data_IF_535078459766
#
_entry.id   IF_535078459766
#
_cell.length_a   1.000
_cell.length_b   1.000
_cell.length_c   1.000
_cell.angle_alpha   90.00
_cell.angle_beta   90.00
_cell.angle_gamma   90.00
#
_symmetry.space_group_name_H-M   'P 1'
#
loop_
_entity.id
_entity.type
_entity.pdbx_description
1 polymer ?
#
# COMPACT_ATOMS: atom_id res chain seq x y z
N UNK A 1 22.21 -29.36 -20.97
CA UNK A 1 20.92 -29.82 -19.98
C UNK A 1 21.14 -29.14 -18.76
N UNK A 2 20.39 -27.84 -18.82
CA UNK A 2 18.51 -28.27 -17.90
C UNK A 2 19.01 -28.86 -16.87
N UNK A 3 18.80 -27.55 -15.84
CA UNK A 3 18.40 -28.33 -14.86
C UNK A 3 16.99 -27.28 -14.11
N UNK A 4 15.93 -27.60 -14.42
CA UNK A 4 14.59 -26.49 -13.99
C UNK A 4 14.06 -27.01 -12.38
N UNK A 5 13.76 -26.58 -11.96
CA UNK A 5 12.68 -26.80 -10.98
C UNK A 5 12.68 -26.28 -9.52
N UNK A 6 12.04 -24.79 -9.44
CA UNK A 6 11.10 -24.65 -8.63
C UNK A 6 11.33 -24.87 -7.39
N UNK A 7 11.72 -23.75 -6.12
CA UNK A 7 10.60 -23.26 -4.56
C UNK A 7 9.70 -22.04 -5.15
N UNK A 8 8.32 -22.55 -5.59
CA UNK A 8 7.79 -21.77 -5.71
C UNK A 8 6.91 -21.59 -3.84
N UNK A 9 7.82 -20.75 -3.22
CA UNK A 9 7.13 -20.08 -1.80
C UNK A 9 5.74 -19.50 -1.57
N UNK A 10 4.77 -20.38 -1.45
CA UNK A 10 3.25 -19.88 -0.69
C UNK A 10 3.27 -18.33 -0.49
N UNK A 11 2.83 -17.56 -1.44
CA UNK A 11 2.64 -16.31 -1.11
C UNK A 11 1.04 -16.77 -0.84
N UNK A 12 0.72 -16.25 0.90
CA UNK A 12 -0.28 -16.50 1.46
C UNK A 12 -1.42 -15.74 0.34
N UNK A 13 -2.40 -15.86 -0.30
CA UNK A 13 -3.59 -15.11 -0.97
C UNK A 13 -4.49 -14.79 -0.16
N UNK A 14 -4.49 -14.06 0.81
CA UNK A 14 -5.93 -13.32 1.33
C UNK A 14 -6.50 -12.45 0.54
N UNK A 15 -7.65 -13.49 -0.21
CA UNK A 15 -8.74 -12.75 -0.84
C UNK A 15 -9.70 -12.31 -0.19
N UNK A 16 -9.51 -10.66 -0.86
CA UNK A 16 -11.31 -10.13 -1.06
C UNK A 16 -11.38 -9.60 -2.26
N UNK A 17 -12.84 -10.19 -2.85
CA UNK A 17 -13.05 -9.61 -4.04
C UNK A 17 -13.33 -8.10 -4.00
N UNK A 18 -12.70 -7.54 -4.83
CA UNK A 18 -13.79 -6.23 -6.17
C UNK A 18 -13.10 -5.11 -5.99
N UNK A 19 -12.17 -5.14 -7.97
CA UNK A 19 -12.23 -4.04 -8.82
C UNK A 19 -10.70 -3.74 -8.32
N UNK A 20 -9.89 -4.55 -9.57
CA UNK A 20 -8.85 -4.20 -10.10
C UNK A 20 -7.58 -4.23 -9.62
N UNK A 21 -6.90 -5.34 -8.89
CA UNK A 21 -5.46 -5.31 -8.69
C UNK A 21 -4.66 -4.75 -9.98
N UNK A 22 -3.88 -3.75 -9.35
CA UNK A 22 -2.51 -3.06 -10.37
C UNK A 22 -1.60 -4.40 -10.14
N UNK A 23 -1.34 -5.27 -10.90
CA UNK A 23 -0.59 -6.26 -11.15
C UNK A 23 0.66 -5.56 -11.80
N UNK A 24 1.75 -5.46 -11.19
CA UNK A 24 3.17 -4.81 -11.77
C UNK A 24 4.02 -6.04 -12.91
N UNK A 25 4.19 -5.24 -13.78
CA UNK A 25 4.97 -6.52 -14.73
C UNK A 25 6.14 -7.40 -13.61
N UNK A 26 5.88 -8.77 -13.99
CA UNK A 26 6.90 -9.37 -13.49
C UNK A 26 8.59 -9.30 -13.86
N UNK A 27 8.98 -8.83 -12.97
CA UNK A 27 10.17 -8.24 -12.41
C UNK A 27 10.75 -6.62 -12.53
N UNK A 28 9.55 -6.26 -12.33
CA UNK A 28 9.61 -4.47 -11.89
C UNK A 28 9.08 -4.48 -10.69
N UNK A 29 10.13 -4.22 -9.21
CA UNK A 29 9.94 -3.69 -8.03
C UNK A 29 8.82 -2.42 -8.35
N UNK A 30 7.52 -2.69 -7.67
CA UNK A 30 6.91 -1.59 -7.19
C UNK A 30 6.95 -0.35 -6.65
N UNK A 31 6.98 0.73 -8.09
CA UNK A 31 7.39 2.39 -7.13
C UNK A 31 6.16 2.85 -6.16
N UNK A 32 6.70 3.26 -4.75
CA UNK A 32 6.29 4.04 -3.67
C UNK A 32 6.45 5.37 -3.78
N UNK A 33 5.41 6.50 -4.38
CA UNK A 33 5.74 6.96 -3.84
C UNK A 33 4.89 8.15 -2.89
N UNK A 34 5.22 8.96 -2.24
CA UNK A 34 4.42 9.92 -1.64
C UNK A 34 4.32 11.17 -2.22
N UNK A 35 2.81 11.91 -2.30
CA UNK A 35 2.46 12.73 -2.56
C UNK A 35 1.26 13.90 -1.95
N UNK A 36 1.87 15.11 -1.46
CA UNK A 36 1.02 15.98 -0.66
C UNK A 36 -0.09 16.52 -2.08
N UNK A 37 -1.35 16.59 -0.93
CA UNK A 37 -2.37 16.75 -2.04
C UNK A 37 -2.72 18.21 -1.59
N UNK A 38 -2.94 18.49 -0.21
CA UNK A 38 -3.22 19.78 0.76
C UNK A 38 -2.30 19.49 1.65
N UNK A 39 -2.52 21.27 2.56
CA UNK A 39 -1.57 20.86 3.91
C UNK A 39 -2.72 19.63 5.18
N UNK A 40 -1.32 18.65 5.49
CA UNK A 40 -1.94 17.96 6.42
C UNK A 40 -3.22 17.03 5.68
N UNK A 41 -2.37 16.57 4.47
CA UNK A 41 -3.65 15.35 3.52
C UNK A 41 -2.33 14.84 2.71
N UNK A 42 -1.82 13.60 2.92
CA UNK A 42 -0.76 13.14 1.89
C UNK A 42 -1.80 11.32 1.11
N UNK A 43 -0.70 11.26 -0.03
CA UNK A 43 -1.35 10.48 -0.84
C UNK A 43 -0.40 9.32 -1.49
N UNK A 44 -0.24 7.98 -0.88
CA UNK A 44 0.45 7.10 -1.09
C UNK A 44 0.40 6.39 -2.65
N UNK A 45 1.06 6.39 -3.46
CA UNK A 45 0.91 5.85 -4.60
C UNK A 45 1.77 4.56 -5.37
N UNK A 46 1.34 3.70 -6.03
CA UNK A 46 2.19 2.94 -6.56
C UNK A 46 2.12 3.00 -8.00
N UNK A 47 3.02 2.97 -8.76
CA UNK A 47 3.23 2.94 -10.27
C UNK A 47 2.00 3.86 -10.59
N UNK A 48 1.67 4.94 -10.39
CA UNK A 48 1.02 6.70 -10.82
C UNK A 48 -0.66 6.44 -10.08
N UNK A 49 -0.99 5.37 -9.41
CA UNK A 49 -2.22 4.58 -8.94
C UNK A 49 -2.18 4.79 -7.23
N UNK A 50 -3.12 5.59 -6.78
CA UNK A 50 -3.51 6.44 -5.44
C UNK A 50 -3.89 4.69 -4.65
N UNK A 51 -3.34 4.30 -3.36
CA UNK A 51 -3.37 3.20 -2.77
C UNK A 51 -3.83 3.70 -1.52
N UNK A 52 -3.07 4.76 -0.48
CA UNK A 52 -3.79 4.74 0.24
C UNK A 52 -3.46 6.87 0.60
N UNK A 53 -4.34 6.64 1.88
CA UNK A 53 -4.60 8.02 1.97
C UNK A 53 -4.27 8.44 3.47
N UNK A 54 -3.41 9.79 3.69
CA UNK A 54 -3.50 9.87 5.24
C UNK A 54 -3.96 11.53 5.28
N UNK A 55 -4.59 11.55 6.62
CA UNK A 55 -4.91 12.86 6.82
C UNK A 55 -4.98 13.15 8.06
N UNK A 56 -4.41 14.31 8.41
CA UNK A 56 -3.74 15.01 9.86
C UNK A 56 -5.56 15.12 10.25
N UNK A 57 -5.72 15.36 11.76
CA UNK A 57 -6.92 15.47 12.12
C UNK A 57 -6.30 15.85 13.65
N UNK A 58 -6.52 16.99 14.36
CA UNK A 58 -6.27 17.29 15.42
C UNK A 58 -5.04 17.21 16.22
N UNK A 59 -4.07 17.30 15.18
CA UNK A 59 -2.61 17.20 15.64
C UNK A 59 -2.26 15.48 15.56
N UNK A 60 -3.42 14.53 14.78
CA UNK A 60 -2.66 13.33 14.91
C UNK A 60 -3.32 12.62 13.54
N UNK A 61 -2.39 11.70 13.31
CA UNK A 61 -2.37 11.32 11.70
C UNK A 61 -3.44 10.31 11.32
N UNK A 62 -4.04 10.08 10.27
CA UNK A 62 -4.84 8.80 10.36
C UNK A 62 -4.26 8.36 8.86
N UNK A 63 -4.50 6.91 8.78
CA UNK A 63 -4.06 6.48 7.29
C UNK A 63 -5.04 5.37 7.03
N UNK A 64 -5.99 5.64 5.82
CA UNK A 64 -6.63 4.42 5.41
C UNK A 64 -5.99 3.95 3.90
N UNK A 65 -6.30 2.84 3.73
CA UNK A 65 -6.22 2.17 2.23
C UNK A 65 -7.56 2.66 0.97
N UNK A 66 -7.38 3.43 -0.17
CA UNK A 66 -8.56 3.86 -0.77
C UNK A 66 -9.91 2.48 -1.09
N UNK A 67 -8.97 1.33 -1.31
CA UNK A 67 -10.11 0.57 -2.33
C UNK A 67 -10.48 -0.15 -0.67
N UNK A 68 -10.38 0.02 0.79
CA UNK A 68 -11.11 -0.44 1.72
C UNK A 68 -11.91 0.67 2.59
N UNK A 69 -13.20 0.10 2.35
CA UNK A 69 -14.01 0.81 3.11
C UNK A 69 -13.85 0.80 4.76
N UNK A 70 -12.93 0.05 5.12
CA UNK A 70 -12.02 0.24 7.04
C UNK A 70 -12.47 1.39 7.16
N UNK A 71 -12.54 1.87 8.54
CA UNK A 71 -12.47 2.99 9.04
C UNK A 71 -10.70 3.57 8.60
N UNK A 72 -10.72 4.50 9.37
CA UNK A 72 -9.38 4.87 8.91
C UNK A 72 -8.28 4.38 10.68
N UNK A 73 -7.16 4.03 10.52
CA UNK A 73 -6.86 3.94 11.43
C UNK A 73 -5.72 4.91 11.98
N UNK A 74 -5.97 5.27 13.15
CA UNK A 74 -5.88 6.16 13.97
C UNK A 74 -4.10 5.99 14.17
N UNK A 75 -3.04 6.96 13.76
CA UNK A 75 -1.61 6.94 13.92
C UNK A 75 -1.07 8.22 14.78
N UNK A 76 -0.18 7.96 15.92
CA UNK A 76 -0.34 9.05 16.91
C UNK A 76 0.63 9.94 16.18
N UNK A 77 1.66 9.61 14.87
CA UNK A 77 2.18 10.80 14.37
C UNK A 77 2.37 10.39 12.76
N UNK A 78 3.04 11.34 12.09
CA UNK A 78 3.18 11.37 10.48
C UNK A 78 3.60 10.19 10.15
N UNK A 79 5.12 9.72 10.68
CA UNK A 79 6.14 8.56 10.57
C UNK A 79 5.36 7.41 10.73
N UNK A 80 4.65 7.33 11.74
CA UNK A 80 4.01 6.25 12.16
C UNK A 80 2.63 5.43 10.97
N UNK A 81 2.04 6.85 10.44
CA UNK A 81 1.00 7.09 9.63
C UNK A 81 1.60 6.57 8.14
N UNK A 82 2.96 6.59 7.64
CA UNK A 82 3.45 6.44 6.62
C UNK A 82 4.19 5.05 6.49
N UNK A 83 4.50 4.86 7.92
CA UNK A 83 5.45 3.10 8.16
C UNK A 83 4.36 2.26 7.84
N UNK A 84 3.47 2.52 8.54
CA UNK A 84 1.96 1.43 8.71
C UNK A 84 1.13 1.54 6.94
N UNK A 85 1.08 2.97 6.50
CA UNK A 85 0.67 2.59 4.70
C UNK A 85 1.99 1.81 3.70
N UNK A 86 2.90 2.40 4.48
CA UNK A 86 4.03 1.22 3.30
C UNK A 86 4.69 -0.14 3.79
N UNK A 87 4.14 -0.73 4.50
CA UNK A 87 3.85 -1.85 5.41
C UNK A 87 2.89 -2.67 4.62
N UNK A 88 1.73 -2.09 4.78
CA UNK A 88 0.29 -2.45 4.08
C UNK A 88 0.28 -2.46 2.63
N UNK A 89 0.88 -1.47 2.24
CA UNK A 89 1.15 -1.61 0.61
C UNK A 89 2.44 -2.90 -0.11
N UNK A 90 3.63 -3.00 0.57
CA UNK A 90 4.39 -3.89 0.40
C UNK A 90 3.56 -5.02 1.18
N UNK A 91 3.12 -5.52 1.51
CA UNK A 91 2.25 -6.78 2.22
C UNK A 91 1.12 -7.32 1.08
N UNK A 92 0.59 -5.87 0.36
CA UNK A 92 -0.43 -6.63 -1.14
C UNK A 92 0.12 -6.63 -2.56
N UNK A 93 1.07 -6.34 -2.68
CA UNK A 93 2.42 -6.37 -3.41
C UNK A 93 3.38 -7.59 -3.73
N UNK A 94 3.52 -7.95 -2.44
CA UNK A 94 4.72 -9.11 -2.31
C UNK A 94 4.26 -10.14 -2.36
#
# INVERSE_FOLDING_TARGET
MQHDAASSGSIRHFLHQAGNFFQAPPGSEPILEWRTQAPGTEMLVCDGMPIARLDCHDRRWTWRVLDDASAPIRAGSEAEARLLALFYARRLHG
#
